data_IF_838697517940
#
_entry.id   IF_838697517940
#
_cell.length_a   1.000
_cell.length_b   1.000
_cell.length_c   1.000
_cell.angle_alpha   90.00
_cell.angle_beta   90.00
_cell.angle_gamma   90.00
#
_symmetry.space_group_name_H-M   'P 1'
#
loop_
_entity.id
_entity.type
_entity.pdbx_description
1 polymer ?
#
# COMPACT_ATOMS: atom_id res chain seq x y z
N UNK A 1 -45.37 -32.49 -29.89
CA UNK A 1 -44.23 -32.86 -30.55
C UNK A 1 -42.65 -31.83 -30.94
N UNK A 2 -43.74 -30.70 -31.24
CA UNK A 2 -42.82 -29.62 -31.89
C UNK A 2 -42.90 -28.55 -30.72
N UNK A 3 -43.29 -28.25 -29.82
CA UNK A 3 -43.43 -27.35 -28.31
C UNK A 3 -42.17 -27.42 -27.52
N UNK A 4 -41.94 -29.31 -27.65
CA UNK A 4 -40.77 -29.05 -26.47
C UNK A 4 -39.41 -28.98 -27.16
N UNK A 5 -39.16 -29.21 -28.17
CA UNK A 5 -37.73 -28.56 -28.61
C UNK A 5 -37.08 -27.15 -28.79
N UNK A 6 -38.06 -25.98 -28.49
CA UNK A 6 -38.16 -24.64 -28.75
C UNK A 6 -37.30 -24.24 -27.18
N UNK A 7 -38.21 -25.39 -26.26
CA UNK A 7 -37.66 -24.87 -24.83
C UNK A 7 -36.20 -25.33 -24.50
N UNK A 8 -35.84 -26.27 -25.00
CA UNK A 8 -34.30 -27.07 -24.60
C UNK A 8 -33.30 -26.05 -25.36
N UNK A 9 -33.40 -25.20 -26.51
CA UNK A 9 -32.57 -24.71 -27.29
C UNK A 9 -32.04 -23.47 -26.54
N UNK A 10 -33.09 -22.67 -25.45
CA UNK A 10 -32.85 -21.06 -24.67
C UNK A 10 -32.56 -21.87 -23.43
N UNK A 11 -31.68 -22.84 -23.05
CA UNK A 11 -30.90 -22.76 -21.89
C UNK A 11 -29.39 -23.50 -22.38
N UNK A 12 -29.36 -23.36 -23.04
CA UNK A 12 -27.87 -23.89 -24.45
C UNK A 12 -27.36 -22.05 -24.40
N UNK A 13 -27.52 -20.99 -24.44
CA UNK A 13 -27.56 -19.24 -24.58
C UNK A 13 -26.95 -19.00 -23.56
N UNK A 14 -26.79 -19.98 -22.09
CA UNK A 14 -26.57 -18.89 -20.74
C UNK A 14 -25.43 -19.36 -20.18
N UNK A 15 -24.40 -20.22 -20.97
CA UNK A 15 -23.43 -20.88 -20.42
C UNK A 15 -21.54 -20.03 -21.03
N UNK A 16 -22.12 -19.29 -22.17
CA UNK A 16 -20.78 -19.05 -22.53
C UNK A 16 -20.23 -17.56 -22.74
N UNK A 17 -20.51 -16.78 -21.73
CA UNK A 17 -20.00 -14.91 -21.50
C UNK A 17 -19.41 -15.18 -20.16
N UNK A 18 -17.65 -15.63 -20.15
CA UNK A 18 -16.78 -15.30 -19.67
C UNK A 18 -16.65 -13.50 -19.64
N UNK A 19 -17.02 -13.12 -19.15
CA UNK A 19 -16.74 -11.61 -19.07
C UNK A 19 -15.23 -11.67 -18.11
N UNK A 20 -14.25 -11.16 -18.24
CA UNK A 20 -12.95 -10.95 -17.59
C UNK A 20 -13.18 -10.47 -16.34
N UNK A 21 -14.41 -9.43 -15.52
CA UNK A 21 -14.65 -9.71 -14.45
C UNK A 21 -14.93 -10.44 -13.24
N UNK A 22 -15.52 -11.44 -13.81
CA UNK A 22 -15.61 -12.66 -13.03
C UNK A 22 -14.26 -13.53 -13.08
N UNK A 23 -13.42 -13.09 -13.59
CA UNK A 23 -12.05 -13.69 -13.26
C UNK A 23 -11.32 -13.66 -12.36
N UNK A 24 -11.29 -12.43 -12.14
CA UNK A 24 -10.59 -11.39 -11.00
C UNK A 24 -10.91 -11.71 -9.49
N UNK A 25 -12.65 -11.90 -9.74
CA UNK A 25 -13.49 -12.99 -8.12
C UNK A 25 -12.84 -14.25 -7.66
N UNK A 26 -12.54 -14.79 -8.97
CA UNK A 26 -11.75 -16.20 -8.10
C UNK A 26 -10.35 -16.16 -7.15
N UNK A 27 -9.86 -15.14 -7.33
CA UNK A 27 -8.58 -15.07 -6.39
C UNK A 27 -8.24 -15.04 -4.92
N UNK A 28 -9.92 -14.62 -4.97
CA UNK A 28 -9.89 -14.18 -3.06
C UNK A 28 -10.18 -15.05 -2.36
N UNK A 29 -10.93 -16.15 -3.16
CA UNK A 29 -11.63 -17.56 -2.50
C UNK A 29 -10.63 -19.20 -2.17
N UNK A 30 -9.31 -18.84 -2.40
CA UNK A 30 -8.52 -19.91 -1.93
C UNK A 30 -7.03 -19.66 -1.01
N UNK A 31 -7.50 -18.77 -0.06
CA UNK A 31 -6.90 -18.94 1.52
C UNK A 31 -7.76 -19.87 2.82
N UNK A 32 -7.92 -20.82 2.76
CA UNK A 32 -8.52 -21.83 3.54
C UNK A 32 -7.64 -21.91 4.42
N UNK A 33 -7.57 -21.44 5.96
CA UNK A 33 -7.04 -21.25 6.93
C UNK A 33 -7.72 -23.12 7.65
N UNK A 34 -7.02 -24.22 8.08
CA UNK A 34 -7.82 -24.99 8.02
C UNK A 34 -8.10 -25.18 9.54
N UNK A 35 -9.44 -25.62 9.69
CA UNK A 35 -9.95 -25.58 11.05
C UNK A 35 -9.56 -26.89 11.94
N UNK A 36 -8.37 -26.85 12.87
CA UNK A 36 -8.52 -28.21 13.98
C UNK A 36 -8.86 -27.73 15.56
N UNK A 37 -10.30 -28.32 14.90
CA UNK A 37 -11.06 -28.71 16.56
C UNK A 37 -11.51 -29.90 15.95
N UNK A 38 -10.88 -31.23 16.69
CA UNK A 38 -11.15 -32.01 17.79
C UNK A 38 -10.17 -32.10 18.53
N UNK A 39 -10.62 -32.45 19.67
CA UNK A 39 -9.73 -32.29 20.94
C UNK A 39 -9.18 -33.84 22.02
N UNK A 40 -8.39 -33.70 22.64
CA UNK A 40 -7.76 -34.83 23.87
C UNK A 40 -7.08 -34.24 24.81
N UNK A 41 -7.92 -34.43 26.19
CA UNK A 41 -7.50 -33.33 27.17
C UNK A 41 -5.65 -33.61 27.82
N UNK A 42 -5.88 -31.82 28.16
CA UNK A 42 -4.58 -32.59 29.13
C UNK A 42 -4.31 -31.44 29.95
N UNK A 43 -4.79 -30.95 31.41
CA UNK A 43 -4.69 -29.93 32.22
C UNK A 43 -3.19 -29.56 32.15
N UNK A 44 -3.32 -28.18 31.74
CA UNK A 44 -2.70 -27.25 32.68
C UNK A 44 -2.77 -25.63 32.46
N UNK A 45 -3.32 -24.71 33.69
CA UNK A 45 -3.48 -23.61 33.58
C UNK A 45 -3.19 -23.04 33.06
N UNK A 46 -4.03 -22.41 32.03
CA UNK A 46 -3.53 -21.07 31.02
C UNK A 46 -3.99 -20.26 31.87
N UNK A 47 -2.35 -19.32 32.86
CA UNK A 47 -3.22 -17.75 33.30
C UNK A 47 -2.70 -17.12 31.88
N UNK A 48 -4.10 -16.35 31.81
CA UNK A 48 -4.47 -15.02 31.11
C UNK A 48 -3.12 -13.84 31.31
N UNK A 49 -2.11 -13.98 30.74
CA UNK A 49 -1.09 -13.15 30.84
C UNK A 49 -1.55 -11.84 30.37
N UNK A 50 -1.86 -11.21 31.41
CA UNK A 50 -1.91 -9.63 31.27
C UNK A 50 -0.57 -8.80 31.42
N UNK A 51 0.17 -9.15 30.39
CA UNK A 51 1.49 -8.10 30.30
C UNK A 51 2.65 -7.60 28.79
N UNK A 52 0.94 -6.84 28.62
CA UNK A 52 1.79 -6.32 27.35
C UNK A 52 2.94 -5.07 27.82
N UNK A 53 3.40 -5.75 28.63
CA UNK A 53 4.51 -4.60 29.10
C UNK A 53 5.58 -4.87 28.59
N UNK A 54 6.29 -5.83 28.25
CA UNK A 54 7.46 -6.20 27.79
C UNK A 54 7.64 -7.28 26.32
N UNK A 55 7.37 -6.52 25.64
CA UNK A 55 8.15 -5.83 23.99
C UNK A 55 9.16 -5.27 24.39
N UNK A 56 10.59 -5.06 24.33
CA UNK A 56 11.54 -4.34 24.41
C UNK A 56 11.27 -3.03 23.26
N UNK A 57 10.84 -2.38 23.88
CA UNK A 57 10.92 -0.67 23.35
C UNK A 57 11.91 -0.46 23.04
N UNK A 58 12.40 -0.91 22.14
CA UNK A 58 13.67 0.00 21.51
C UNK A 58 13.43 0.99 21.86
N UNK A 59 13.98 1.70 22.73
CA UNK A 59 14.20 2.58 23.45
C UNK A 59 15.07 3.67 22.64
N UNK A 60 15.00 3.55 21.17
CA UNK A 60 15.97 4.51 20.23
C UNK A 60 15.73 6.20 21.26
N UNK A 61 17.12 6.77 21.13
CA UNK A 61 17.28 7.83 21.74
C UNK A 61 16.45 8.85 21.46
N UNK A 62 15.98 9.93 21.61
CA UNK A 62 15.23 11.03 20.70
C UNK A 62 16.27 11.00 19.39
N UNK A 63 17.65 11.35 19.50
CA UNK A 63 18.48 12.11 18.41
C UNK A 63 18.36 11.04 17.32
N UNK A 64 17.60 9.67 17.53
CA UNK A 64 17.19 9.03 16.50
C UNK A 64 16.17 8.85 15.59
N UNK A 65 15.84 9.34 15.48
CA UNK A 65 14.28 10.35 14.75
C UNK A 65 15.03 11.23 13.86
N UNK A 66 15.30 11.27 12.88
CA UNK A 66 15.63 12.45 11.77
C UNK A 66 14.33 12.92 11.16
N UNK A 67 13.15 12.68 11.28
CA UNK A 67 11.71 13.12 10.89
C UNK A 67 10.69 12.88 11.56
N UNK A 68 10.22 14.19 11.86
CA UNK A 68 8.79 13.96 13.14
C UNK A 68 7.66 14.50 12.43
N UNK A 69 6.90 14.01 12.32
CA UNK A 69 5.84 14.66 11.43
C UNK A 69 5.15 15.93 12.20
N UNK A 70 4.66 16.85 12.00
CA UNK A 70 4.61 18.15 12.72
C UNK A 70 3.24 18.18 13.66
N UNK A 71 2.04 17.62 12.92
CA UNK A 71 0.86 17.01 14.48
C UNK A 71 0.82 16.57 15.13
N UNK A 72 1.95 15.33 15.24
CA UNK A 72 2.38 14.83 16.15
C UNK A 72 3.38 15.07 17.20
N UNK A 73 4.75 15.75 16.89
CA UNK A 73 5.11 17.12 17.98
C UNK A 73 4.70 17.57 18.19
N UNK A 74 3.36 18.20 17.37
CA UNK A 74 2.73 19.38 18.58
C UNK A 74 1.60 19.05 18.93
N UNK A 75 1.37 17.28 19.07
CA UNK A 75 0.46 16.80 19.82
C UNK A 75 -1.01 16.64 19.93
N UNK A 76 -1.05 17.16 18.42
CA UNK A 76 -2.89 16.57 18.10
C UNK A 76 -2.97 15.79 17.57
N UNK A 77 -3.22 14.89 18.61
CA UNK A 77 -4.15 13.28 18.23
C UNK A 77 -5.09 13.20 17.64
N UNK A 78 -6.00 14.43 17.93
CA UNK A 78 -7.33 14.16 17.31
C UNK A 78 -7.48 14.78 15.93
N UNK A 79 -6.46 15.48 15.55
CA UNK A 79 -6.55 15.47 13.95
C UNK A 79 -6.94 14.55 12.96
N UNK A 80 -6.13 13.21 13.76
CA UNK A 80 -6.01 11.85 13.14
C UNK A 80 -6.52 11.41 14.07
N UNK A 81 -6.42 11.08 14.96
CA UNK A 81 -7.17 9.70 15.67
C UNK A 81 -8.46 10.06 16.63
N UNK A 82 -9.32 9.10 16.97
CA UNK A 82 -10.64 9.12 17.58
C UNK A 82 -9.99 8.78 18.87
N UNK A 83 -10.23 9.35 20.10
CA UNK A 83 -9.79 8.91 21.10
C UNK A 83 -10.82 8.25 22.21
N UNK A 84 -12.10 8.58 21.78
CA UNK A 84 -13.07 7.18 21.97
C UNK A 84 -13.14 5.67 21.53
N UNK A 85 -12.06 5.55 20.17
CA UNK A 85 -12.40 4.47 19.47
C UNK A 85 -10.33 4.00 19.98
N UNK A 86 -10.52 3.97 21.03
CA UNK A 86 -8.58 3.49 20.93
C UNK A 86 -7.67 4.29 20.34
N UNK A 87 -8.09 5.10 19.95
CA UNK A 87 -6.95 5.99 19.04
C UNK A 87 -6.93 5.10 17.72
N UNK A 88 -7.76 4.91 17.15
CA UNK A 88 -8.00 4.65 15.50
C UNK A 88 -8.29 5.73 14.69
N UNK A 89 -7.13 5.78 13.33
CA UNK A 89 -7.53 6.91 12.48
C UNK A 89 -8.79 6.67 12.26
N UNK A 90 -9.22 7.97 12.21
CA UNK A 90 -10.63 8.69 11.66
C UNK A 90 -10.55 8.50 10.59
N UNK A 91 -11.53 7.93 10.12
CA UNK A 91 -11.90 7.51 8.72
C UNK A 91 -11.30 6.91 7.99
N UNK A 92 -11.38 6.44 6.35
CA UNK A 92 -10.20 6.41 5.53
C UNK A 92 -8.86 6.88 6.05
N UNK A 93 -7.65 6.31 5.70
CA UNK A 93 -6.61 6.71 5.35
C UNK A 93 -5.73 8.07 4.40
N UNK A 94 -6.63 7.68 3.23
CA UNK A 94 -6.47 8.61 2.20
C UNK A 94 -7.08 10.05 2.78
N UNK A 95 -8.15 9.62 3.11
CA UNK A 95 -9.03 10.89 3.27
C UNK A 95 -8.39 11.70 4.77
N UNK A 96 -7.81 10.91 5.70
CA UNK A 96 -7.41 11.47 7.06
C UNK A 96 -6.16 12.43 6.46
N UNK A 97 -5.37 12.15 5.62
CA UNK A 97 -4.06 12.24 5.20
C UNK A 97 -4.15 13.35 3.97
N UNK A 98 -5.18 13.52 3.41
CA UNK A 98 -6.07 14.56 1.91
C UNK A 98 -6.88 15.81 2.90
N UNK A 99 -6.69 15.58 4.35
CA UNK A 99 -7.59 16.96 4.93
C UNK A 99 -6.50 18.03 5.17
N UNK A 100 -4.88 17.37 4.88
CA UNK A 100 -4.03 18.44 5.11
C UNK A 100 -3.37 18.45 4.14
N UNK A 101 -3.15 17.32 3.10
CA UNK A 101 -1.99 17.09 1.98
C UNK A 101 -3.01 17.03 0.84
N UNK A 102 -3.63 18.16 0.63
CA UNK A 102 -4.24 17.68 -1.03
C UNK A 102 -3.67 17.90 -2.25
N UNK A 103 -2.46 17.82 -2.22
CA UNK A 103 -1.63 18.43 -3.42
C UNK A 103 -0.93 16.62 -3.69
N UNK A 104 -1.47 15.51 -3.15
CA UNK A 104 -1.11 14.25 -3.86
C UNK A 104 -2.06 13.56 -5.12
N UNK A 105 -2.94 14.32 -5.06
CA UNK A 105 -4.06 14.12 -6.34
C UNK A 105 -3.77 15.24 -7.16
N UNK A 106 -3.13 14.87 -8.30
CA UNK A 106 -3.08 15.62 -9.75
C UNK A 106 -3.65 14.41 -10.67
N UNK A 107 -5.02 14.56 -11.14
CA UNK A 107 -5.09 14.47 -12.43
C UNK A 107 -4.81 14.23 -13.47
N UNK A 108 -4.20 15.54 -13.49
CA UNK A 108 -3.16 16.17 -15.36
C UNK A 108 -2.13 15.10 -14.89
N UNK A 109 -1.54 14.32 -14.04
CA UNK A 109 -0.68 13.10 -14.22
C UNK A 109 -0.89 11.83 -13.95
N UNK A 110 0.38 11.17 -14.00
CA UNK A 110 -0.16 9.82 -13.64
C UNK A 110 0.25 9.88 -11.71
N UNK A 111 -0.51 9.19 -11.41
CA UNK A 111 -0.54 8.74 -10.25
C UNK A 111 -0.21 7.81 -9.84
N UNK A 112 0.93 7.62 -8.91
CA UNK A 112 1.53 6.13 -8.63
C UNK A 112 0.38 5.10 -7.75
N UNK A 113 0.43 3.91 -8.30
CA UNK A 113 -0.28 3.21 -7.45
C UNK A 113 -0.59 3.08 -6.10
N UNK A 114 0.34 2.92 -5.23
CA UNK A 114 -0.03 3.23 -3.47
C UNK A 114 -0.83 4.45 -2.76
N UNK A 115 -0.39 4.97 -3.66
CA UNK A 115 -1.15 6.68 -3.43
C UNK A 115 -2.89 6.70 -4.37
N UNK A 116 -2.46 6.36 -5.39
CA UNK A 116 -3.83 5.85 -5.94
C UNK A 116 -5.04 5.12 -5.08
N UNK A 117 -4.41 3.99 -4.58
CA UNK A 117 -5.13 2.79 -3.27
C UNK A 117 -5.31 3.68 -1.96
N UNK A 118 -4.52 4.83 -1.51
CA UNK A 118 -4.55 5.24 -0.04
C UNK A 118 -3.96 4.67 0.72
N UNK A 119 -2.57 4.18 0.17
CA UNK A 119 -1.54 2.62 0.69
C UNK A 119 -0.73 3.72 1.51
N UNK A 120 -1.21 4.72 2.24
CA UNK A 120 0.50 6.04 2.10
C UNK A 120 0.82 4.89 3.55
N UNK A 121 0.43 4.58 4.11
CA UNK A 121 1.69 3.66 5.10
C UNK A 121 2.42 2.70 5.04
N UNK A 122 2.24 2.31 3.61
CA UNK A 122 2.93 1.76 3.18
C UNK A 122 4.56 1.74 2.96
N UNK A 123 4.60 3.20 2.86
CA UNK A 123 5.84 3.83 2.88
C UNK A 123 6.00 4.74 3.67
N UNK A 124 5.46 5.41 4.75
CA UNK A 124 5.24 6.39 5.74
C UNK A 124 4.89 6.35 6.83
N UNK A 125 5.82 6.71 8.10
CA UNK A 125 5.20 6.32 9.97
C UNK A 125 4.99 8.02 9.96
N UNK A 126 3.13 7.76 10.37
CA UNK A 126 2.84 9.33 10.54
C UNK A 126 2.95 9.97 11.69
N UNK A 127 3.79 9.33 12.62
CA UNK A 127 4.18 10.23 13.97
C UNK A 127 6.30 10.80 13.86
N UNK A 128 7.05 9.71 13.49
CA UNK A 128 8.33 9.86 13.12
C UNK A 128 9.28 8.76 12.59
N UNK A 129 10.18 8.96 12.02
CA UNK A 129 10.78 7.83 11.19
C UNK A 129 12.64 8.47 11.53
N UNK A 130 13.03 7.35 11.67
CA UNK A 130 14.52 7.51 11.49
C UNK A 130 15.41 7.77 10.19
N UNK A 131 14.36 8.16 9.33
CA UNK A 131 14.61 8.58 7.82
C UNK A 131 13.81 9.85 7.09
N UNK A 132 14.46 10.87 5.99
CA UNK A 132 13.91 11.71 5.85
C UNK A 132 12.61 11.45 5.42
N UNK A 133 11.40 12.18 5.57
CA UNK A 133 10.28 12.71 4.78
C UNK A 133 9.27 11.42 5.66
N UNK A 134 9.76 11.04 6.71
CA UNK A 134 8.80 9.63 7.51
C UNK A 134 9.13 8.69 6.92
N UNK A 135 9.79 8.10 6.02
CA UNK A 135 9.53 7.19 5.30
C UNK A 135 10.11 6.01 6.42
N UNK A 136 9.56 4.86 6.54
CA UNK A 136 9.51 3.50 6.74
C UNK A 136 10.97 2.99 6.76
N UNK A 137 11.69 3.09 5.54
CA UNK A 137 13.09 2.72 5.51
C UNK A 137 13.81 3.53 4.27
N UNK A 138 14.63 3.52 3.82
CA UNK A 138 15.75 4.29 3.19
C UNK A 138 14.92 4.52 1.95
N UNK A 139 15.21 5.70 0.97
CA UNK A 139 14.62 5.50 -0.14
C UNK A 139 14.75 4.39 -0.73
N UNK A 140 15.92 4.15 -1.68
CA UNK A 140 15.94 2.94 -1.69
C UNK A 140 15.63 1.18 -1.79
N UNK A 141 15.45 1.01 -0.45
CA UNK A 141 14.92 -0.22 -0.19
C UNK A 141 13.78 0.23 -0.20
N UNK A 142 12.49 1.20 -0.14
CA UNK A 142 11.32 1.87 0.04
C UNK A 142 10.97 1.13 -1.42
N UNK A 143 11.73 1.93 -2.66
CA UNK A 143 11.34 1.37 -4.01
C UNK A 143 11.69 -0.16 -4.32
N UNK A 144 12.88 -0.07 -3.89
CA UNK A 144 13.01 -2.32 -4.06
C UNK A 144 12.43 -2.63 -3.48
N UNK A 145 11.30 -2.60 -2.56
CA UNK A 145 10.41 -3.73 -2.00
C UNK A 145 8.98 -4.03 -3.11
N UNK A 146 9.07 -2.67 -4.28
CA UNK A 146 8.10 -3.45 -5.56
C UNK A 146 9.06 -3.57 -6.55
N UNK A 147 9.80 -2.59 -6.76
CA UNK A 147 10.50 -2.51 -7.97
C UNK A 147 11.69 -3.43 -7.62
N UNK A 148 11.98 -3.81 -9.20
CA UNK A 148 13.24 -5.17 -9.04
C UNK A 148 13.91 -4.47 -10.27
N UNK A 149 15.40 -4.63 -10.32
CA UNK A 149 16.46 -4.76 -10.90
C UNK A 149 16.73 -4.37 -12.39
N UNK A 150 15.60 -5.44 -12.98
CA UNK A 150 15.02 -4.77 -14.13
C UNK A 150 14.04 -3.68 -14.30
N UNK A 151 13.62 -2.94 -13.36
CA UNK A 151 13.69 -1.46 -14.12
C UNK A 151 14.64 -0.96 -14.09
N UNK A 152 16.09 -1.11 -13.72
CA UNK A 152 17.21 -0.28 -14.13
C UNK A 152 17.53 -0.22 -14.72
N UNK A 153 17.74 -1.13 -15.61
CA UNK A 153 18.50 -1.63 -17.05
C UNK A 153 19.11 -0.24 -17.81
N UNK A 154 20.46 -0.52 -18.31
CA UNK A 154 21.18 0.18 -19.22
C UNK A 154 19.97 0.87 -20.30
N UNK A 155 18.69 0.30 -20.67
CA UNK A 155 18.14 1.29 -21.93
C UNK A 155 16.99 1.60 -20.98
N UNK A 156 16.46 2.05 -19.53
CA UNK A 156 15.86 2.97 -19.29
C UNK A 156 16.20 3.47 -18.33
N UNK A 157 17.23 3.36 -17.43
CA UNK A 157 18.50 4.90 -16.52
C UNK A 157 19.88 4.45 -17.13
N UNK A 158 20.19 5.68 -17.32
CA UNK A 158 21.55 6.10 -17.78
C UNK A 158 22.12 7.07 -16.65
N UNK A 159 23.17 6.56 -15.91
CA UNK A 159 24.15 7.86 -15.06
C UNK A 159 23.35 6.47 -13.58
N UNK A 160 23.71 7.34 -12.36
CA UNK A 160 23.47 6.98 -11.01
C UNK A 160 22.01 7.08 -10.70
N UNK A 161 21.63 5.74 -10.74
CA UNK A 161 20.71 5.55 -9.57
C UNK A 161 20.26 5.05 -8.48
N UNK A 162 21.22 5.65 -7.13
CA UNK A 162 21.26 5.22 -6.31
C UNK A 162 20.26 6.02 -5.68
N UNK A 163 19.70 7.69 -6.27
CA UNK A 163 18.45 7.65 -5.28
C UNK A 163 17.74 8.03 -6.44
N UNK A 164 16.53 7.24 -6.58
CA UNK A 164 15.48 7.52 -7.54
C UNK A 164 14.64 8.31 -7.58
N UNK A 165 14.10 9.50 -6.52
CA UNK A 165 13.52 10.11 -6.01
C UNK A 165 14.38 12.08 -6.36
N UNK A 166 15.47 11.25 -7.05
CA UNK A 166 16.48 12.84 -7.89
C UNK A 166 15.22 12.89 -8.72
N UNK A 167 15.15 12.36 -9.90
CA UNK A 167 14.01 12.23 -11.63
C UNK A 167 12.65 12.26 -11.20
N UNK A 168 12.54 10.66 -10.30
CA UNK A 168 11.23 10.44 -10.06
C UNK A 168 10.20 11.18 -8.98
N UNK A 169 8.91 11.39 -9.23
CA UNK A 169 8.16 11.37 -8.12
C UNK A 169 7.51 10.50 -7.44
N UNK A 170 7.71 10.45 -6.17
CA UNK A 170 7.10 8.98 -5.26
C UNK A 170 5.25 9.00 -5.78
N UNK A 171 4.82 9.62 -6.12
CA UNK A 171 3.57 10.11 -5.74
C UNK A 171 2.35 10.26 -7.00
N UNK A 172 3.20 11.23 -7.56
CA UNK A 172 2.93 11.43 -8.96
C UNK A 172 3.87 12.31 -10.20
N UNK A 173 3.71 11.93 -11.45
CA UNK A 173 5.06 12.54 -12.50
C UNK A 173 4.08 12.35 -14.03
N UNK A 174 4.94 13.12 -14.36
CA UNK A 174 4.82 11.70 -16.23
C UNK A 174 4.79 10.83 -16.20
N UNK A 175 4.97 10.58 -17.50
CA UNK A 175 5.31 9.14 -17.92
C UNK A 175 5.94 8.22 -17.20
N UNK A 176 6.45 6.86 -16.51
CA UNK A 176 6.61 6.67 -15.67
C UNK A 176 7.20 7.27 -13.95
N UNK A 177 6.83 8.19 -14.15
CA UNK A 177 6.41 8.88 -12.65
C UNK A 177 7.66 10.24 -12.68
N UNK A 178 8.32 10.68 -14.12
CA UNK A 178 9.07 11.69 -13.99
C UNK A 178 8.64 12.87 -14.11
N UNK A 179 9.63 13.42 -12.78
CA UNK A 179 9.62 15.27 -12.60
C UNK A 179 9.39 16.05 -13.48
N UNK A 180 8.68 16.90 -13.96
CA UNK A 180 8.14 17.56 -15.20
C UNK A 180 9.70 18.72 -15.49
N UNK A 181 10.51 18.84 -14.61
CA UNK A 181 11.88 19.36 -15.07
C UNK A 181 12.80 18.88 -15.36
N UNK A 182 12.35 16.85 -15.16
CA UNK A 182 13.72 15.72 -16.01
C UNK A 182 13.46 15.74 -17.24
N UNK A 183 14.51 15.95 -18.14
CA UNK A 183 13.80 15.24 -19.47
C UNK A 183 15.15 14.21 -19.83
N UNK A 184 14.63 12.94 -19.87
CA UNK A 184 15.64 11.89 -20.27
C UNK A 184 16.61 12.07 -21.44
N UNK A 185 17.65 11.91 -21.89
CA UNK A 185 18.72 11.99 -22.61
C UNK A 185 18.26 10.87 -23.81
N UNK A 186 17.39 10.07 -23.67
CA UNK A 186 17.08 9.40 -24.54
C UNK A 186 15.74 9.02 -23.89
N UNK A 187 14.30 9.31 -25.11
CA UNK A 187 12.85 8.79 -25.07
C UNK A 187 13.02 6.95 -24.58
N UNK A 188 12.22 7.06 -23.34
CA UNK A 188 11.85 5.56 -23.49
C UNK A 188 11.13 4.67 -24.38
N UNK A 189 11.72 4.02 -24.62
CA UNK A 189 10.97 3.35 -25.69
C UNK A 189 9.77 2.38 -25.19
N UNK A 190 8.90 2.75 -25.96
CA UNK A 190 7.37 1.78 -25.88
C UNK A 190 7.32 0.32 -25.76
N UNK A 191 7.18 -0.29 -24.88
CA UNK A 191 7.47 -1.84 -24.90
C UNK A 191 6.47 -2.03 -25.96
#
# INVERSE_FOLDING_TARGET
MRKLLVVMALLVAAGLSCTPEARQRAKHFFFEVPDESAGATASTESKSSKDSSNLPELHLPPSAFVSIHPPYADQQCDACHNAEKRMNVVGETRDTCGECHEDFFDEDKVTHFPVASGDCLSCHQPHRSRFPALLVQSVKDTCAGCHDTGDLSEDAHQGDVSNCVKCHDAHFGGEYLLKKDFVPAKAPEKP
#
